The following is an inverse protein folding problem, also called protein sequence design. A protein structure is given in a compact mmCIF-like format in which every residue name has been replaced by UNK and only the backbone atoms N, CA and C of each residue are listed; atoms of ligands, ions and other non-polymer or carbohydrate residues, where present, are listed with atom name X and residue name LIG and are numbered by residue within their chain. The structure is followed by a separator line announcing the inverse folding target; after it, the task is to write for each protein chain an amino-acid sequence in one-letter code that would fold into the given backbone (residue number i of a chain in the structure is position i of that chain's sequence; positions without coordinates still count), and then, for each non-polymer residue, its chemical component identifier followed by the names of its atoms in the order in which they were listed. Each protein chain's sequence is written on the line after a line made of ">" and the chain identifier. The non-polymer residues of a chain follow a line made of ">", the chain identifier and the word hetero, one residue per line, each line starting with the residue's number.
data_IF_207273642484
#
_entry.id   IF_207273642484
#
_cell.length_a   1.000
_cell.length_b   1.000
_cell.length_c   1.000
_cell.angle_alpha   90.00
_cell.angle_beta   90.00
_cell.angle_gamma   90.00
#
_symmetry.space_group_name_H-M   'P 1'
#
loop_
_entity.id
_entity.type
_entity.pdbx_description
1 polymer ?
#
# COMPACT_ATOMS: atom_id res chain seq x y z
N UNK A 1 29.96 -3.01 -7.77
CA UNK A 1 28.62 -4.33 -7.86
C UNK A 1 27.40 -3.37 -6.96
N UNK A 2 26.34 -3.37 -7.57
CA UNK A 2 25.02 -3.03 -6.86
C UNK A 2 23.89 -3.28 -6.27
N UNK A 3 23.55 -2.92 -5.09
CA UNK A 3 23.01 -3.74 -3.93
C UNK A 3 21.58 -2.78 -3.91
N UNK A 4 20.67 -3.73 -3.32
CA UNK A 4 19.13 -3.60 -3.29
C UNK A 4 18.91 -3.74 -1.65
N UNK A 5 18.54 -2.86 -1.27
CA UNK A 5 18.02 -2.63 0.34
C UNK A 5 16.86 -1.81 -0.23
N UNK A 6 15.47 -2.83 0.52
CA UNK A 6 14.41 -2.68 0.92
C UNK A 6 14.17 -2.52 2.16
N UNK A 7 13.75 -1.40 2.93
CA UNK A 7 12.61 -1.74 4.06
C UNK A 7 11.41 -1.28 3.96
N UNK A 8 10.83 -1.86 5.26
CA UNK A 8 9.03 -1.38 5.60
C UNK A 8 8.63 -0.22 6.68
N UNK A 9 7.82 0.46 6.13
CA UNK A 9 7.73 1.82 7.30
C UNK A 9 6.08 1.50 7.53
N UNK A 10 5.84 2.14 8.76
CA UNK A 10 4.74 1.86 9.13
C UNK A 10 3.68 3.47 8.60
N UNK A 11 4.19 4.45 8.31
CA UNK A 11 4.05 5.65 8.11
C UNK A 11 4.59 6.14 6.63
N UNK A 12 3.64 6.76 5.50
CA UNK A 12 4.77 7.54 4.42
C UNK A 12 5.34 8.37 4.48
N UNK A 13 5.21 8.98 5.75
CA UNK A 13 5.81 10.33 6.22
C UNK A 13 7.15 10.29 6.74
N UNK A 14 7.64 8.97 7.57
CA UNK A 14 9.18 8.00 8.16
C UNK A 14 9.69 7.71 7.19
N UNK A 15 8.42 7.06 5.98
CA UNK A 15 9.79 6.44 4.74
C UNK A 15 10.19 7.81 4.03
N UNK A 16 9.68 8.73 3.51
CA UNK A 16 10.29 9.70 3.01
C UNK A 16 11.46 10.85 3.77
N UNK A 17 10.80 10.71 5.39
CA UNK A 17 12.20 11.41 5.66
C UNK A 17 13.32 10.39 5.84
N UNK A 18 13.08 8.82 6.05
CA UNK A 18 14.50 8.56 6.22
C UNK A 18 15.16 8.21 4.63
N UNK A 19 14.12 8.04 3.71
CA UNK A 19 14.78 8.66 1.93
C UNK A 19 15.86 9.50 2.08
N UNK A 20 15.29 11.00 2.92
CA UNK A 20 16.16 12.14 2.02
C UNK A 20 17.03 12.10 3.21
N UNK A 21 17.11 11.64 4.45
CA UNK A 21 18.36 11.32 5.06
C UNK A 21 19.32 10.38 4.76
N UNK A 22 18.91 9.27 4.06
CA UNK A 22 19.75 8.21 2.92
C UNK A 22 20.40 9.31 2.09
N UNK A 23 20.17 10.19 1.60
CA UNK A 23 20.37 10.70 0.17
C UNK A 23 21.80 11.58 1.26
N UNK A 24 21.39 12.42 1.83
CA UNK A 24 21.70 12.91 2.60
C UNK A 24 23.45 12.61 3.62
N UNK A 25 22.93 11.37 3.81
CA UNK A 25 24.22 11.04 4.66
C UNK A 25 25.08 9.84 3.68
N UNK A 26 24.73 9.36 2.98
CA UNK A 26 25.33 8.22 2.42
C UNK A 26 25.97 8.80 0.97
N UNK A 27 27.15 8.68 0.71
CA UNK A 27 27.54 8.70 -0.96
C UNK A 27 27.64 7.30 -1.53
N UNK A 28 27.13 7.43 -2.75
CA UNK A 28 27.10 5.87 -3.75
C UNK A 28 25.36 5.58 -3.30
N UNK A 29 24.23 6.33 -3.36
CA UNK A 29 23.03 6.14 -3.86
C UNK A 29 22.77 6.51 -4.74
N UNK A 30 22.59 5.75 -5.45
CA UNK A 30 22.00 6.09 -7.20
C UNK A 30 20.34 6.08 -7.40
N UNK A 31 19.68 5.71 -6.45
CA UNK A 31 17.96 5.72 -6.66
C UNK A 31 17.10 5.55 -5.05
N UNK A 32 16.32 6.22 -4.99
CA UNK A 32 15.48 5.40 -4.05
C UNK A 32 14.12 5.43 -4.20
N UNK A 33 13.29 4.89 -3.80
CA UNK A 33 11.50 4.96 -4.49
C UNK A 33 11.27 4.04 -3.62
N UNK A 34 9.97 5.01 -2.95
CA UNK A 34 8.68 4.36 -2.39
C UNK A 34 7.62 3.91 -2.98
N UNK A 35 7.23 2.82 -2.37
CA UNK A 35 6.28 1.64 -3.15
C UNK A 35 4.91 1.69 -2.24
N UNK A 36 3.92 2.81 -2.54
CA UNK A 36 2.71 2.68 -1.93
C UNK A 36 2.28 1.24 -2.25
N UNK A 37 1.51 0.81 -1.43
CA UNK A 37 0.65 -0.17 -1.27
C UNK A 37 -0.61 -0.22 -1.83
N UNK A 38 -1.23 -0.08 -3.47
CA UNK A 38 -2.16 0.41 -3.68
C UNK A 38 -3.13 -0.49 -3.62
N UNK A 39 -3.25 -1.34 -2.08
CA UNK A 39 -4.46 -2.15 -1.73
C UNK A 39 -5.27 -1.46 -0.87
N UNK A 40 -4.49 -0.92 -0.21
CA UNK A 40 -5.21 0.05 1.10
C UNK A 40 -5.56 1.23 0.21
N UNK A 41 -5.29 2.13 -0.59
CA UNK A 41 -6.14 3.08 -1.45
C UNK A 41 -7.49 2.47 -2.49
N UNK A 42 -7.56 1.25 -2.41
CA UNK A 42 -8.36 0.70 -3.38
C UNK A 42 -9.66 0.45 -2.10
N UNK A 43 -9.38 0.24 -0.79
CA UNK A 43 -10.23 -0.06 0.24
C UNK A 43 -10.82 0.87 0.52
N UNK A 44 -10.09 2.03 0.34
CA UNK A 44 -10.66 3.66 0.89
C UNK A 44 -11.29 3.98 -0.02
N UNK A 45 -11.17 4.11 -1.25
CA UNK A 45 -12.27 4.29 -2.44
C UNK A 45 -13.48 3.76 -2.37
N UNK A 46 -13.58 2.46 -1.86
CA UNK A 46 -14.56 1.68 -1.65
C UNK A 46 -15.51 1.87 -0.73
N UNK A 47 -14.58 2.75 0.57
CA UNK A 47 -15.82 3.43 1.32
C UNK A 47 -17.26 4.43 0.85
N UNK A 48 -17.20 5.00 -0.26
CA UNK A 48 -18.08 5.65 -0.90
C UNK A 48 -18.58 5.02 -2.27
N UNK A 49 -18.67 3.54 -2.30
CA UNK A 49 -19.45 2.56 -3.87
C UNK A 49 -21.20 2.36 -3.07
N UNK A 50 -21.52 2.60 -4.31
CA UNK A 50 -22.83 2.01 -4.16
C UNK A 50 -22.65 0.41 -4.06
N UNK A 51 -24.11 0.00 -3.38
CA UNK A 51 -23.80 -1.82 -3.69
C UNK A 51 -25.09 -1.80 -4.28
N UNK A 52 -25.54 -3.21 -5.29
CA UNK A 52 -26.41 -3.15 -6.22
C UNK A 52 -26.94 -4.57 -6.03
N UNK A 53 -27.78 -4.49 -5.00
CA UNK A 53 -28.38 -5.76 -4.82
C UNK A 53 -29.94 -5.94 -5.63
N UNK A 54 -29.71 -7.30 -6.38
CA UNK A 54 -30.38 -7.65 -7.40
C UNK A 54 -31.69 -8.38 -6.32
N UNK A 55 -33.06 -8.02 -6.44
CA UNK A 55 -33.87 -8.46 -5.49
C UNK A 55 -34.53 -9.33 -6.89
N UNK A 56 -34.53 -10.77 -6.80
CA UNK A 56 -35.47 -11.79 -7.60
C UNK A 56 -36.67 -12.18 -7.07
N UNK A 57 -37.66 -11.39 -7.40
CA UNK A 57 -39.00 -11.12 -7.85
C UNK A 57 -39.18 -12.19 -8.40
N UNK A 58 -40.11 -13.29 -8.00
CA UNK A 58 -40.84 -14.38 -8.64
C UNK A 58 -42.17 -14.27 -9.04
N UNK A 59 -42.78 -13.66 -10.35
CA UNK A 59 -43.82 -13.91 -10.68
C UNK A 59 -44.20 -14.27 -12.25
N UNK A 60 -44.94 -15.13 -12.02
CA UNK A 60 -45.65 -15.89 -13.04
C UNK A 60 -46.79 -15.63 -12.96
N UNK A 61 -47.21 -15.16 -14.82
CA UNK A 61 -47.03 -15.91 -15.98
C UNK A 61 -47.27 -14.85 -16.71
N UNK A 62 -46.55 -15.49 -18.07
CA UNK A 62 -45.98 -14.72 -18.89
C UNK A 62 -46.02 -13.33 -18.98
N UNK A 63 -44.40 -12.68 -19.31
CA UNK A 63 -43.78 -12.04 -19.86
C UNK A 63 -43.90 -10.61 -19.22
N UNK A 64 -42.51 -10.52 -18.46
CA UNK A 64 -41.92 -9.55 -18.07
C UNK A 64 -40.93 -9.36 -16.45
N UNK A 65 -39.90 -9.91 -16.85
CA UNK A 65 -39.01 -9.86 -15.60
C UNK A 65 -38.64 -8.24 -15.26
N UNK A 66 -39.51 -7.36 -14.11
CA UNK A 66 -38.82 -6.06 -13.49
C UNK A 66 -37.54 -6.97 -12.77
N UNK A 67 -36.35 -6.75 -13.30
CA UNK A 67 -35.40 -6.41 -12.44
C UNK A 67 -35.30 -5.17 -11.64
N UNK A 68 -35.67 -4.74 -10.31
CA UNK A 68 -35.80 -4.03 -9.03
C UNK A 68 -34.39 -4.01 -9.15
N UNK A 69 -33.38 -2.96 -9.17
CA UNK A 69 -32.19 -2.52 -8.78
C UNK A 69 -32.13 -1.58 -7.37
N UNK A 70 -32.33 -2.18 -6.72
CA UNK A 70 -32.06 -1.34 -5.29
C UNK A 70 -30.57 -0.82 -5.20
N UNK A 71 -30.56 0.18 -4.91
CA UNK A 71 -29.32 0.85 -4.76
C UNK A 71 -29.37 1.35 -3.25
N UNK A 72 -28.48 0.19 -2.86
CA UNK A 72 -27.95 0.68 -0.92
C UNK A 72 -26.23 1.37 -0.97
N UNK A 73 -26.30 2.46 0.27
CA UNK A 73 -25.31 2.73 0.53
C UNK A 73 -24.58 1.42 0.96
N UNK A 74 -23.54 0.76 0.41
CA UNK A 74 -22.29 0.36 1.30
C UNK A 74 -22.46 0.19 2.49
N UNK A 75 -22.96 -0.40 3.68
CA UNK A 75 -23.14 -0.62 4.61
C UNK A 75 -21.21 -1.17 5.32
N UNK A 76 -20.77 0.26 6.53
CA UNK A 76 -19.91 -0.21 7.09
C UNK A 76 -19.14 -1.55 7.05
N UNK A 77 -19.98 -2.90 7.61
CA UNK A 77 -20.20 -4.07 7.47
C UNK A 77 -19.81 -4.67 6.34
N UNK A 78 -20.19 -4.52 5.23
CA UNK A 78 -19.28 -5.26 3.79
C UNK A 78 -18.24 -4.66 3.54
N UNK A 79 -18.13 -3.22 3.70
CA UNK A 79 -16.28 -2.97 3.87
C UNK A 79 -15.37 -3.65 3.83
N UNK A 80 -14.69 -4.34 3.81
CA UNK A 80 -13.37 -4.83 4.28
C UNK A 80 -12.62 -3.74 4.93
N UNK A 81 -12.43 -4.36 6.40
CA UNK A 81 -11.81 -3.12 7.27
C UNK A 81 -10.13 -3.04 6.61
N UNK A 82 -10.10 -2.23 6.22
CA UNK A 82 -9.10 -1.85 5.58
C UNK A 82 -7.70 -2.09 5.92
N UNK A 83 -6.89 -2.97 5.31
CA UNK A 83 -5.55 -3.37 6.44
C UNK A 83 -4.87 -2.62 7.15
N UNK A 84 -5.12 -2.68 8.57
CA UNK A 84 -4.25 -1.80 9.27
C UNK A 84 -3.29 -1.28 9.18
N UNK A 85 -2.37 -1.88 8.68
CA UNK A 85 -1.27 -2.52 7.94
C UNK A 85 -1.00 -1.33 6.54
N UNK A 86 -0.81 0.46 6.94
CA UNK A 86 -0.53 1.29 5.51
C UNK A 86 0.98 0.70 5.87
N UNK A 87 1.46 -0.06 5.61
CA UNK A 87 2.96 -1.06 5.37
C UNK A 87 3.49 -0.07 3.87
N UNK A 88 4.28 1.56 3.92
CA UNK A 88 5.23 1.72 2.92
C UNK A 88 6.86 0.71 2.67
N UNK A 89 6.39 0.79 1.57
CA UNK A 89 7.99 -0.25 1.43
C UNK A 89 9.03 1.10 0.69
N UNK A 90 10.19 0.96 1.36
CA UNK A 90 11.67 1.87 0.79
C UNK A 90 12.15 1.27 0.40
N UNK A 91 12.37 1.18 -1.59
CA UNK A 91 13.25 0.95 -2.09
C UNK A 91 14.76 1.47 -2.34
N UNK A 92 16.05 1.40 -2.11
CA UNK A 92 16.90 2.20 -2.28
C UNK A 92 18.11 1.45 -2.70
N UNK A 93 19.15 1.94 -3.46
CA UNK A 93 19.82 1.11 -4.37
C UNK A 93 21.16 1.68 -4.39
N UNK A 94 22.18 0.96 -3.91
CA UNK A 94 23.05 1.84 -3.21
C UNK A 94 24.74 0.74 -3.99
N UNK A 95 25.82 1.28 -3.92
CA UNK A 95 26.81 0.43 -4.17
C UNK A 95 27.03 -0.36 -2.86
N UNK A 96 28.07 -1.94 -3.04
CA UNK A 96 28.01 -2.61 -2.08
C UNK A 96 28.36 -1.97 -0.76
N UNK A 97 29.34 -1.00 -0.85
CA UNK A 97 30.32 -0.43 0.10
C UNK A 97 29.89 0.13 0.89
N UNK A 98 28.49 1.14 0.56
CA UNK A 98 27.10 1.86 1.43
C UNK A 98 26.22 1.00 2.14
N UNK A 99 25.93 -0.24 1.64
CA UNK A 99 24.59 -1.26 2.17
C UNK A 99 24.89 -1.04 3.62
N UNK A 100 25.80 -1.23 4.16
CA UNK A 100 25.70 -1.07 6.16
C UNK A 100 25.60 0.15 6.64
N UNK A 101 26.01 0.95 5.90
CA UNK A 101 25.51 2.57 6.19
C UNK A 101 24.01 3.11 5.84
N UNK A 102 23.37 2.36 5.12
CA UNK A 102 22.00 2.22 4.58
C UNK A 102 21.41 1.54 5.37
N UNK A 103 21.92 0.59 6.10
CA UNK A 103 21.14 -0.41 6.80
C UNK A 103 20.81 0.35 8.44
N UNK A 104 22.04 0.70 9.09
CA UNK A 104 21.75 1.94 10.01
C UNK A 104 21.42 2.82 10.15
N UNK A 105 21.74 3.73 8.92
CA UNK A 105 20.44 4.53 8.86
C UNK A 105 18.60 4.27 9.33
N UNK A 106 18.64 3.39 8.02
CA UNK A 106 17.25 3.01 8.11
C UNK A 106 16.52 1.84 9.50
N UNK A 107 17.49 1.36 10.28
CA UNK A 107 17.08 1.61 11.83
C UNK A 107 17.27 2.22 12.73
N UNK A 108 17.93 3.27 12.46
CA UNK A 108 17.68 4.45 13.19
C UNK A 108 16.39 5.46 13.22
N UNK A 109 16.08 5.27 11.84
CA UNK A 109 14.39 5.79 11.23
C UNK A 109 13.31 4.75 11.94
N UNK A 110 13.38 3.84 12.21
CA UNK A 110 12.61 2.83 12.85
C UNK A 110 11.90 2.09 11.65
N UNK A 111 12.72 1.69 10.23
CA UNK A 111 12.45 0.74 9.46
C UNK A 111 12.16 -0.79 10.42
N UNK A 112 11.74 -1.47 9.64
CA UNK A 112 10.81 -2.65 9.95
C UNK A 112 11.55 -3.82 8.64
N UNK A 113 11.64 -5.06 8.70
CA UNK A 113 11.74 -6.00 7.76
C UNK A 113 12.51 -5.72 6.59
N UNK A 114 14.02 -4.90 6.78
CA UNK A 114 14.96 -4.58 6.13
C UNK A 114 15.54 -5.92 5.88
N UNK A 115 15.55 -5.85 4.03
CA UNK A 115 16.45 -7.20 3.22
C UNK A 115 16.99 -6.46 2.41
N UNK A 116 18.62 -6.88 1.60
CA UNK A 116 19.38 -7.05 0.81
C UNK A 116 19.23 -7.79 0.29
N UNK A 117 19.97 -7.38 -1.36
CA UNK A 117 19.89 -7.92 -2.19
C UNK A 117 21.18 -7.65 -2.88
N UNK A 118 21.90 -8.51 -2.72
CA UNK A 118 24.00 -8.17 -3.25
C UNK A 118 23.92 -8.65 -4.88
#
# INVERSE_FOLDING_TARGET
>A
MISRVTAEFESPELAELAMKRVKESVDYVYSAKMIYNRISDKALKLSRGTSFSIIPTYYNTNTNFLTAVMESPASRDIIPEPARSRKTSACIICGSAAVDNVISVLNSMGALNIRFAQ
#
